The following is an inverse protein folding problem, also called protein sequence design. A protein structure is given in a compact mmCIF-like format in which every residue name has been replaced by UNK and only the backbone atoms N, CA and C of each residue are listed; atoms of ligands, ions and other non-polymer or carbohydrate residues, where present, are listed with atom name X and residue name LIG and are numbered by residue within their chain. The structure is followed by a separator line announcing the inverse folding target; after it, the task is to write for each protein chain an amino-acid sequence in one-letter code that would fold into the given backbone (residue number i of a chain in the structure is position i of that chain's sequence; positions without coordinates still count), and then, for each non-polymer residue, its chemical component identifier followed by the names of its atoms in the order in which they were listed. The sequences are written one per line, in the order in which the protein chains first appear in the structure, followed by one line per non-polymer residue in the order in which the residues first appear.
data_IF_523134894602
#
_entry.id   IF_523134894602
#
_cell.length_a   1.000
_cell.length_b   1.000
_cell.length_c   1.000
_cell.angle_alpha   90.00
_cell.angle_beta   90.00
_cell.angle_gamma   90.00
#
_symmetry.space_group_name_H-M   'P 1'
#
loop_
_entity.id
_entity.type
_entity.pdbx_description
1 polymer ?
#
# COMPACT_ATOMS: atom_id res chain seq x y z
N UNK A 1 28.41 2.70 -7.62
CA UNK A 1 27.60 3.60 -8.14
C UNK A 1 26.03 3.02 -8.38
N UNK A 2 25.31 2.73 -7.57
CA UNK A 2 23.80 2.01 -8.06
C UNK A 2 22.66 3.38 -8.74
N UNK A 3 23.15 4.42 -9.02
CA UNK A 3 22.16 5.39 -9.11
C UNK A 3 21.18 5.22 -9.35
N UNK A 4 20.24 4.94 -8.74
CA UNK A 4 18.64 4.49 -9.07
C UNK A 4 17.97 5.80 -9.55
N UNK A 5 16.94 5.62 -10.83
CA UNK A 5 16.79 6.66 -11.70
C UNK A 5 16.04 7.62 -10.54
N UNK A 6 16.37 9.57 -10.66
CA UNK A 6 15.58 10.43 -10.06
C UNK A 6 14.23 10.61 -10.38
N UNK A 7 13.69 9.17 -10.26
CA UNK A 7 12.39 9.20 -10.77
C UNK A 7 11.14 9.84 -9.58
N UNK A 8 11.32 11.35 -9.12
CA UNK A 8 10.05 12.16 -9.21
C UNK A 8 9.59 11.78 -7.52
N UNK A 9 9.61 13.05 -6.79
CA UNK A 9 9.03 13.18 -5.56
C UNK A 9 7.92 13.43 -6.07
N UNK A 10 6.79 12.19 -6.63
CA UNK A 10 5.32 11.68 -6.15
C UNK A 10 5.17 11.79 -4.96
N UNK A 11 4.57 12.80 -4.04
CA UNK A 11 4.52 12.56 -2.79
C UNK A 11 3.28 11.43 -2.22
N UNK A 12 3.18 10.96 -2.02
CA UNK A 12 2.25 9.70 -1.76
C UNK A 12 1.95 10.10 -0.14
N UNK A 13 0.85 9.93 -0.16
CA UNK A 13 -0.07 9.91 1.05
C UNK A 13 -0.30 7.95 1.55
N UNK A 14 0.60 8.27 2.77
CA UNK A 14 0.61 6.55 3.34
C UNK A 14 -0.58 6.27 4.07
N UNK A 15 -0.92 4.72 3.76
CA UNK A 15 -1.65 3.99 4.74
C UNK A 15 -1.31 2.67 4.79
N UNK A 16 -0.77 2.35 6.36
CA UNK A 16 -0.71 1.12 7.04
C UNK A 16 -2.08 0.52 7.14
N UNK A 17 -1.93 -1.28 6.62
CA UNK A 17 -2.78 -1.85 6.62
C UNK A 17 -2.68 -2.49 8.41
N UNK A 18 -3.22 -2.58 9.25
CA UNK A 18 -3.84 -3.44 10.47
C UNK A 18 -4.43 -4.46 9.81
N UNK A 19 -3.76 -5.43 11.04
CA UNK A 19 -4.66 -6.78 11.11
C UNK A 19 -5.90 -6.74 12.21
N UNK A 20 -5.71 -5.52 13.06
CA UNK A 20 -7.06 -5.41 13.80
C UNK A 20 -8.27 -5.75 12.88
N UNK A 21 -9.35 -6.25 13.88
CA UNK A 21 -10.72 -6.57 13.17
C UNK A 21 -11.60 -5.63 13.13
N UNK A 22 -11.44 -4.68 14.07
CA UNK A 22 -12.20 -2.92 14.05
C UNK A 22 -11.73 -2.17 12.90
N UNK A 23 -10.24 -2.51 12.04
CA UNK A 23 -10.19 -1.84 11.01
C UNK A 23 -10.65 -2.40 9.62
N UNK A 24 -11.71 -2.37 9.32
CA UNK A 24 -12.52 -3.16 8.32
C UNK A 24 -12.05 -2.78 6.98
N UNK A 25 -11.60 -3.22 5.68
CA UNK A 25 -11.34 -3.68 4.30
C UNK A 25 -12.31 -2.30 4.14
N UNK A 26 -13.43 -1.89 4.19
CA UNK A 26 -14.23 -1.05 3.97
C UNK A 26 -14.14 0.70 4.51
N UNK A 27 -12.91 0.59 5.47
CA UNK A 27 -12.75 2.03 6.10
C UNK A 27 -11.60 2.57 4.76
N UNK A 28 -10.74 1.26 5.05
CA UNK A 28 -9.50 1.51 4.47
C UNK A 28 -9.93 2.15 3.10
N UNK A 29 -10.54 1.15 2.00
CA UNK A 29 -11.46 1.73 0.99
C UNK A 29 -11.49 3.08 0.74
N UNK A 30 -12.36 3.48 1.83
CA UNK A 30 -13.13 5.10 1.85
C UNK A 30 -12.05 5.79 2.00
N UNK A 31 -10.84 5.68 3.01
CA UNK A 31 -9.69 6.30 3.14
C UNK A 31 -8.95 6.64 1.91
N UNK A 32 -8.51 5.52 1.37
CA UNK A 32 -7.73 5.51 -0.31
C UNK A 32 -8.25 6.41 -1.11
N UNK A 33 -10.04 6.27 -1.46
CA UNK A 33 -10.74 7.34 -2.24
C UNK A 33 -10.50 8.60 -1.89
N UNK A 34 -10.55 8.80 -0.97
CA UNK A 34 -10.91 10.39 -0.06
C UNK A 34 -9.43 10.86 -0.58
N UNK A 35 -8.23 10.06 0.27
CA UNK A 35 -6.58 10.45 -0.02
C UNK A 35 -6.57 10.45 -1.83
N UNK A 36 -7.37 9.58 -2.81
CA UNK A 36 -6.93 9.36 -4.06
C UNK A 36 -7.24 11.02 -4.88
N UNK A 37 -8.66 11.35 -4.52
CA UNK A 37 -9.08 12.71 -4.76
C UNK A 37 -7.92 13.89 -4.49
N UNK A 38 -7.37 14.23 -3.58
CA UNK A 38 -6.29 14.95 -3.10
C UNK A 38 -4.99 14.68 -3.73
N UNK A 39 -4.42 13.30 -4.49
CA UNK A 39 -2.79 13.23 -4.70
C UNK A 39 -3.01 11.64 -4.76
N UNK A 40 -1.93 11.00 -4.60
CA UNK A 40 -1.30 9.60 -4.97
C UNK A 40 -1.45 9.02 -3.98
N UNK A 41 -1.97 7.65 -3.53
CA UNK A 41 -1.86 6.42 -2.47
C UNK A 41 -1.17 5.83 -2.40
N UNK A 42 -0.39 5.50 -0.90
CA UNK A 42 0.59 4.04 -1.13
C UNK A 42 -0.01 3.40 -0.15
N UNK A 43 -0.39 2.05 -0.24
CA UNK A 43 -1.22 1.10 0.52
C UNK A 43 0.01 0.36 0.87
N UNK A 44 0.48 0.31 2.05
CA UNK A 44 1.63 -0.55 3.67
C UNK A 44 1.22 -1.83 3.88
N UNK A 45 1.07 -3.08 2.99
CA UNK A 45 1.05 -4.42 3.91
C UNK A 45 2.11 -5.03 4.52
N UNK A 46 2.06 -5.50 5.22
CA UNK A 46 3.23 -6.28 6.56
C UNK A 46 2.42 -7.42 6.78
N UNK A 47 3.62 -8.54 6.72
CA UNK A 47 2.98 -10.39 6.75
C UNK A 47 1.71 -10.58 6.81
N UNK A 48 0.81 -10.65 8.14
CA UNK A 48 -0.98 -11.23 7.92
C UNK A 48 -1.47 -9.43 7.24
N UNK A 49 -1.15 -8.82 7.16
CA UNK A 49 -1.95 -7.79 6.62
C UNK A 49 -1.78 -7.67 4.98
N UNK A 50 -0.97 -8.34 4.65
CA UNK A 50 -0.51 -7.93 3.01
C UNK A 50 -1.86 -8.80 2.62
N UNK A 51 -2.42 -9.96 2.46
CA UNK A 51 -3.46 -9.97 2.04
C UNK A 51 -4.91 -9.06 2.51
N UNK A 52 -5.64 -8.45 3.09
CA UNK A 52 -5.99 -7.62 3.26
C UNK A 52 -5.55 -6.34 2.49
N UNK A 53 -4.77 -5.75 2.20
CA UNK A 53 -3.89 -5.12 1.48
C UNK A 53 -4.69 -5.23 -0.37
N UNK A 54 -4.24 -6.68 -0.20
CA UNK A 54 -4.46 -6.92 -1.98
C UNK A 54 -6.37 -6.88 -1.70
N UNK A 55 -6.96 -7.32 -1.06
CA UNK A 55 -8.44 -6.95 -0.47
C UNK A 55 -8.89 -5.74 -1.18
N UNK A 56 -8.30 -4.77 -0.25
CA UNK A 56 -8.37 -3.71 -0.65
C UNK A 56 -8.20 -2.87 -1.94
N UNK A 57 -7.36 -3.10 -2.64
CA UNK A 57 -7.18 -3.10 -4.07
C UNK A 57 -7.99 -3.64 -4.56
N UNK A 58 -8.56 -4.88 -4.80
CA UNK A 58 -9.25 -5.44 -5.60
C UNK A 58 -11.08 -4.58 -5.21
N UNK A 59 -11.08 -4.04 -4.03
CA UNK A 59 -12.43 -3.33 -3.89
C UNK A 59 -12.24 -2.08 -4.20
N UNK A 60 -11.35 -1.72 -4.35
CA UNK A 60 -10.98 -0.02 -5.19
C UNK A 60 -10.96 -0.18 -6.52
N UNK A 61 -10.68 -1.41 -7.09
CA UNK A 61 -10.98 -1.86 -8.55
C UNK A 61 -12.17 -1.58 -8.68
N UNK A 62 -13.04 -2.80 -8.64
CA UNK A 62 -14.44 -2.90 -8.42
C UNK A 62 -15.25 -1.41 -7.98
N UNK A 63 -14.65 0.04 -7.38
CA UNK A 63 -15.58 1.12 -7.63
C UNK A 63 -15.40 1.93 -8.96
N UNK A 64 -14.27 1.60 -9.66
CA UNK A 64 -14.26 2.10 -10.90
C UNK A 64 -13.56 3.63 -10.91
N UNK A 65 -13.17 3.60 -9.65
CA UNK A 65 -11.66 5.04 -10.22
C UNK A 65 -10.78 4.54 -11.12
N UNK A 66 -10.74 5.49 -12.27
CA UNK A 66 -9.61 5.38 -13.21
C UNK A 66 -8.62 5.75 -12.42
N UNK A 67 -7.48 4.94 -11.94
CA UNK A 67 -6.17 4.78 -11.26
C UNK A 67 -5.06 4.04 -11.80
N UNK A 68 -4.25 4.85 -11.96
CA UNK A 68 -2.80 3.01 -12.50
C UNK A 68 -2.36 2.43 -11.19
N UNK A 69 -2.08 1.90 -10.82
CA UNK A 69 -1.24 0.73 -9.75
C UNK A 69 -0.16 0.53 -10.34
N UNK A 70 0.55 0.31 -9.10
CA UNK A 70 1.80 -0.54 -9.25
C UNK A 70 2.03 -1.07 -8.06
N UNK A 71 3.11 -2.37 -8.31
CA UNK A 71 3.01 -3.57 -6.79
C UNK A 71 4.56 -3.62 -6.59
N UNK A 72 4.77 -3.59 -5.31
CA UNK A 72 6.41 -3.58 -5.22
C UNK A 72 6.36 -4.53 -3.74
N UNK A 73 7.05 -5.52 -3.59
CA UNK A 73 7.43 -6.71 -2.61
C UNK A 73 8.98 -6.31 -2.02
N UNK A 74 8.56 -5.51 -0.64
CA UNK A 74 9.86 -5.63 0.10
C UNK A 74 10.40 -6.90 1.59
N UNK A 75 11.52 -7.07 1.53
CA UNK A 75 11.47 -7.63 2.52
C UNK A 75 12.42 -6.90 3.23
N UNK A 76 11.35 -6.83 4.93
CA UNK A 76 12.40 -6.19 5.27
C UNK A 76 13.26 -6.84 6.74
N UNK A 77 13.95 -6.77 6.65
CA UNK A 77 15.44 -6.69 7.38
C UNK A 77 14.81 -7.29 9.21
N UNK A 78 14.41 -8.55 9.69
CA UNK A 78 13.91 -8.23 11.06
C UNK A 78 15.37 -7.72 11.96
N UNK A 79 14.82 -6.95 12.93
CA UNK A 79 15.23 -6.15 14.06
C UNK A 79 15.47 -7.05 15.44
N UNK A 80 14.62 -7.82 15.22
CA UNK A 80 14.32 -9.42 15.96
C UNK A 80 15.02 -10.40 16.00
N UNK A 81 15.96 -10.99 17.49
CA UNK A 81 16.80 -12.10 17.46
C UNK A 81 15.94 -13.26 16.70
N UNK A 82 14.94 -13.76 16.41
CA UNK A 82 14.53 -14.77 15.46
C UNK A 82 14.64 -14.31 13.82
N UNK A 83 15.55 -13.67 13.38
CA UNK A 83 15.67 -12.77 12.16
C UNK A 83 14.94 -13.60 11.00
N UNK A 84 13.48 -13.69 11.40
CA UNK A 84 12.71 -13.77 9.89
C UNK A 84 12.66 -12.45 9.31
N UNK A 85 12.43 -12.57 8.17
CA UNK A 85 12.27 -11.22 7.16
C UNK A 85 10.93 -10.66 7.19
N UNK A 86 10.81 -9.85 7.92
CA UNK A 86 9.22 -8.99 7.49
C UNK A 86 8.67 -8.66 6.58
N UNK A 87 7.97 -9.66 5.46
CA UNK A 87 7.60 -9.44 4.18
C UNK A 87 6.66 -8.31 4.17
N UNK A 88 6.53 -7.36 3.25
CA UNK A 88 5.87 -6.37 3.33
C UNK A 88 5.57 -5.91 1.51
N UNK A 89 4.57 -5.47 1.56
CA UNK A 89 4.16 -5.07 -0.23
C UNK A 89 4.13 -3.39 0.17
N UNK A 90 3.93 -3.24 -0.79
CA UNK A 90 3.59 -0.96 -1.28
C UNK A 90 3.13 -1.65 -2.78
N UNK A 91 1.66 -1.20 -2.60
CA UNK A 91 0.75 -0.71 -3.56
C UNK A 91 0.52 0.73 -3.56
N UNK A 92 0.95 1.26 -5.02
CA UNK A 92 1.24 2.93 -5.45
C UNK A 92 -0.44 3.32 -6.15
N UNK A 93 -0.70 3.75 -5.80
CA UNK A 93 -2.05 4.18 -6.78
C UNK A 93 -2.04 5.51 -6.83
N UNK A 94 -1.88 5.36 -8.57
CA UNK A 94 -1.56 7.21 -8.97
C UNK A 94 -2.62 7.33 -10.08
N UNK A 95 -3.24 8.77 -9.73
CA UNK A 95 -4.97 9.25 -10.33
C UNK A 95 -4.18 9.34 -12.11
N UNK A 96 -5.55 8.63 -12.43
CA UNK A 96 -5.57 8.99 -13.76
C UNK A 96 -5.88 10.33 -14.51
#
# INVERSE_FOLDING_TARGET
MNIKPNDEQTEYSEILISIKSRDSIHKYVEECLHKLKTGNVKIIGRQYAIMKAFSILEALKEKNEHFDYIIEYNNLTATTPDRRKILEIHIYLKKK
#
